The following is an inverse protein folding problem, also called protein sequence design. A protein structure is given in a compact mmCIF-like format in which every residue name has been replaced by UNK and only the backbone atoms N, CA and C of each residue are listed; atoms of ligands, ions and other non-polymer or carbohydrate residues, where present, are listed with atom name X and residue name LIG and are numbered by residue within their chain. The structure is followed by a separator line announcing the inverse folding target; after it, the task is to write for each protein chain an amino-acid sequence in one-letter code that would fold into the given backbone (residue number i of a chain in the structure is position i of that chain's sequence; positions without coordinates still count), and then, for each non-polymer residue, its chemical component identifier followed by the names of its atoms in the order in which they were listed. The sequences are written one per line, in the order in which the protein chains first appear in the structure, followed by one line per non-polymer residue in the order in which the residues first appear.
data_IF_972700080956
#
_entry.id   IF_972700080956
#
_cell.length_a   1.000
_cell.length_b   1.000
_cell.length_c   1.000
_cell.angle_alpha   90.00
_cell.angle_beta   90.00
_cell.angle_gamma   90.00
#
_symmetry.space_group_name_H-M   'P 1'
#
loop_
_entity.id
_entity.type
_entity.pdbx_description
1 polymer ?
#
# COMPACT_ATOMS: atom_id res chain seq x y z
N UNK A 1 -3.23 -15.59 1.03
CA UNK A 1 -4.37 -16.52 2.00
C UNK A 1 -5.74 -15.58 1.25
N UNK A 2 -6.69 -16.47 1.13
CA UNK A 2 -8.00 -15.77 0.63
C UNK A 2 -8.77 -14.75 1.80
N UNK A 3 -8.20 -13.71 1.64
CA UNK A 3 -9.22 -12.90 3.04
C UNK A 3 -10.20 -11.94 2.27
N UNK A 4 -10.95 -11.98 1.11
CA UNK A 4 -11.51 -11.63 0.05
C UNK A 4 -11.75 -9.79 0.59
N UNK A 5 -10.80 -9.26 0.70
CA UNK A 5 -10.44 -8.07 0.48
C UNK A 5 -10.05 -7.29 -0.71
N UNK A 6 -10.31 -8.22 -1.55
CA UNK A 6 -9.97 -7.90 -3.49
C UNK A 6 -11.27 -6.32 -3.43
N UNK A 7 -11.07 -5.51 -4.23
CA UNK A 7 -11.30 -4.10 -4.44
C UNK A 7 -12.48 -3.44 -3.51
N UNK A 8 -11.86 -3.90 -2.64
CA UNK A 8 -12.03 -2.81 -1.00
C UNK A 8 -10.67 -1.53 -0.93
N UNK A 9 -11.13 -0.86 -0.26
CA UNK A 9 -10.22 0.50 -0.06
C UNK A 9 -9.52 0.44 1.41
N UNK A 10 -8.67 0.15 1.70
CA UNK A 10 -7.78 0.60 3.10
C UNK A 10 -6.93 1.62 3.19
N UNK A 11 -7.02 1.88 4.38
CA UNK A 11 -6.25 3.56 4.67
C UNK A 11 -5.37 2.49 5.45
N UNK A 12 -4.13 2.92 5.33
CA UNK A 12 -2.99 3.04 6.00
C UNK A 12 -2.17 4.04 6.35
N UNK A 13 -1.86 4.48 8.29
CA UNK A 13 -1.14 5.10 8.37
C UNK A 13 0.09 5.03 9.08
N UNK A 14 0.92 5.78 9.06
CA UNK A 14 2.60 5.90 9.25
C UNK A 14 2.74 4.71 8.20
N UNK A 15 2.67 4.76 7.18
CA UNK A 15 3.38 3.79 5.56
C UNK A 15 3.91 3.92 5.02
N UNK A 16 4.80 5.06 5.28
CA UNK A 16 6.04 5.50 4.66
C UNK A 16 7.31 4.93 5.11
N UNK A 17 7.23 3.71 5.98
CA UNK A 17 8.36 2.77 6.22
C UNK A 17 8.19 1.94 7.14
N UNK A 18 8.88 0.58 7.20
CA UNK A 18 8.93 -0.59 8.49
C UNK A 18 7.69 -1.13 8.68
N UNK A 19 7.02 -1.51 9.09
CA UNK A 19 5.22 -2.36 9.40
C UNK A 19 4.36 -1.68 8.40
N UNK A 20 4.07 -0.45 8.63
CA UNK A 20 3.24 0.53 8.21
C UNK A 20 3.10 0.29 6.34
N UNK A 21 4.35 0.35 6.00
CA UNK A 21 4.51 0.11 4.42
C UNK A 21 4.38 -1.44 4.48
N UNK A 22 4.99 -2.30 5.08
CA UNK A 22 4.57 -3.63 5.07
C UNK A 22 2.84 -4.34 4.58
N UNK A 23 2.64 -3.77 5.83
CA UNK A 23 0.91 -3.76 5.61
C UNK A 23 0.62 -3.38 4.25
N UNK A 24 0.68 -2.44 4.46
CA UNK A 24 0.03 -1.45 2.77
C UNK A 24 0.41 -2.58 1.42
N UNK A 25 1.72 -3.07 1.20
CA UNK A 25 2.20 -4.07 0.54
C UNK A 25 1.51 -4.83 0.30
N UNK A 26 1.23 -5.61 1.69
CA UNK A 26 0.28 -7.00 1.73
C UNK A 26 -1.17 -6.72 1.36
N UNK A 27 -1.48 -5.88 1.75
CA UNK A 27 -3.07 -5.16 1.30
C UNK A 27 -3.04 -5.25 -0.23
N UNK A 28 -2.03 -4.65 -0.88
CA UNK A 28 -2.46 -3.82 -2.26
C UNK A 28 -2.08 -5.43 -3.15
N UNK A 29 -1.47 -6.68 -2.79
CA UNK A 29 -0.88 -7.73 -3.17
C UNK A 29 -1.85 -8.65 -2.93
N UNK A 30 -2.62 -8.63 -2.29
CA UNK A 30 -4.28 -9.37 -1.61
C UNK A 30 -5.33 -8.59 -2.78
N UNK A 31 -4.93 -7.84 -3.46
CA UNK A 31 -5.94 -6.98 -4.42
C UNK A 31 -7.22 -5.89 -3.98
N UNK A 32 -6.31 -5.30 -2.69
CA UNK A 32 -7.14 -4.02 -2.10
C UNK A 32 -6.64 -3.00 -2.97
N UNK A 33 -7.40 -1.81 -3.32
CA UNK A 33 -7.12 -0.32 -3.23
C UNK A 33 -6.60 0.09 -2.44
N UNK A 34 -5.36 0.28 -1.91
CA UNK A 34 -4.42 0.99 -0.41
C UNK A 34 -4.40 2.68 -0.76
N UNK A 35 -4.70 3.21 0.17
CA UNK A 35 -4.50 4.89 0.46
C UNK A 35 -3.39 4.54 1.57
N UNK A 36 -2.26 5.29 1.33
CA UNK A 36 -1.08 5.41 2.50
C UNK A 36 -1.10 7.10 2.60
N UNK A 37 -0.61 7.25 4.35
CA UNK A 37 -0.56 8.39 4.98
C UNK A 37 0.77 8.53 5.49
N UNK A 38 1.82 9.51 5.65
CA UNK A 38 2.59 9.91 6.40
C UNK A 38 2.87 11.31 6.84
N UNK A 39 3.69 11.39 7.76
CA UNK A 39 4.19 12.78 7.70
C UNK A 39 5.03 13.57 7.03
N UNK A 40 5.73 12.43 6.35
CA UNK A 40 7.16 12.93 5.08
C UNK A 40 6.24 12.50 3.96
N UNK A 41 5.87 13.97 3.66
CA UNK A 41 5.89 13.45 1.69
C UNK A 41 7.27 13.00 0.47
N UNK A 42 7.97 13.08 0.81
CA UNK A 42 8.89 12.54 0.11
C UNK A 42 9.18 11.27 0.10
N UNK A 43 9.17 10.55 1.44
CA UNK A 43 9.42 9.28 1.77
C UNK A 43 7.86 8.56 1.80
N UNK A 44 7.01 9.45 1.65
CA UNK A 44 5.60 8.74 1.24
C UNK A 44 5.84 8.51 -0.37
N UNK A 45 5.91 9.12 -1.24
CA UNK A 45 6.18 9.44 -2.45
C UNK A 45 6.70 8.26 -3.24
N UNK A 46 8.20 8.39 -2.31
CA UNK A 46 9.08 6.93 -2.89
C UNK A 46 8.41 5.96 -2.64
N UNK A 47 7.56 5.58 -1.28
CA UNK A 47 7.21 4.71 -0.92
C UNK A 47 5.54 4.19 -2.33
N UNK A 48 5.09 5.24 -2.55
CA UNK A 48 3.97 5.31 -3.83
C UNK A 48 4.38 4.76 -4.60
N UNK A 49 5.45 4.73 -5.51
CA UNK A 49 5.97 4.76 -6.49
C UNK A 49 7.12 3.15 -6.31
N UNK A 50 7.02 3.00 -5.30
CA UNK A 50 8.09 1.34 -4.90
C UNK A 50 6.60 0.27 -4.47
N UNK A 51 5.43 0.85 -4.11
CA UNK A 51 4.47 -0.16 -4.52
C UNK A 51 3.35 -0.63 -5.03
N UNK A 52 4.17 0.23 -6.24
CA UNK A 52 3.24 0.48 -8.16
C UNK A 52 3.62 -0.44 -8.38
N UNK A 53 3.58 -1.75 -8.55
CA UNK A 53 3.50 -3.13 -9.70
C UNK A 53 2.60 -2.71 -10.76
N UNK A 54 3.26 -2.05 -12.14
CA UNK A 54 2.10 -2.08 -13.40
C UNK A 54 1.37 -3.45 -13.06
N UNK A 55 0.06 -3.23 -13.75
CA UNK A 55 -0.33 -4.34 -13.94
C UNK A 55 0.01 -5.42 -15.35
N UNK A 56 0.79 -5.54 -15.08
CA UNK A 56 0.85 -6.54 -17.18
C UNK A 56 -0.25 -7.30 -17.34
N UNK A 57 -0.46 -6.21 -18.70
CA UNK A 57 -1.41 -6.66 -19.24
C UNK A 57 -0.96 -7.11 -20.69
#
# INVERSE_FOLDING_TARGET
MDLKIQYKVALVLAASKGLGRAIATTLANEGASVVIGSRDKQELEKTAAEMFIPAMI
#
